data_IF_848746023870
#
_entry.id   IF_848746023870
#
_cell.length_a   1.000
_cell.length_b   1.000
_cell.length_c   1.000
_cell.angle_alpha   90.00
_cell.angle_beta   90.00
_cell.angle_gamma   90.00
#
_symmetry.space_group_name_H-M   'P 1'
#
loop_
_entity.id
_entity.type
_entity.pdbx_description
1 polymer ?
#
# COMPACT_ATOMS: atom_id res chain seq x y z
N UNK A 1 -7.94 -2.77 8.32
CA UNK A 1 -7.86 -1.50 7.25
C UNK A 1 -9.34 -1.51 6.12
N UNK A 2 -9.53 -0.46 5.87
CA UNK A 2 -10.69 -0.10 4.87
C UNK A 2 -10.17 1.04 3.81
N UNK A 3 -10.37 1.37 2.72
CA UNK A 3 -10.00 2.50 1.61
C UNK A 3 -10.37 4.05 2.36
N UNK A 4 -11.20 3.84 3.21
CA UNK A 4 -11.36 5.34 4.16
C UNK A 4 -10.50 5.52 4.49
N UNK A 5 -9.53 4.67 5.40
CA UNK A 5 -8.67 5.20 6.10
C UNK A 5 -7.68 5.50 5.45
N UNK A 6 -7.31 5.86 3.99
CA UNK A 6 -6.82 6.24 3.21
C UNK A 6 -7.15 7.53 2.69
N UNK A 7 -7.89 8.26 3.14
CA UNK A 7 -8.21 9.66 3.22
C UNK A 7 -7.11 10.57 3.36
N UNK A 8 -5.90 10.81 4.08
CA UNK A 8 -4.76 11.54 3.99
C UNK A 8 -4.76 11.76 2.46
N UNK A 9 -3.81 10.29 1.52
CA UNK A 9 -3.59 10.53 0.59
C UNK A 9 -4.05 11.12 -0.48
N UNK A 10 -5.31 11.86 -0.35
CA UNK A 10 -6.29 12.70 -1.03
C UNK A 10 -5.01 14.31 -0.87
N UNK A 11 -4.11 14.38 -0.59
CA UNK A 11 -3.74 15.37 0.08
C UNK A 11 -2.49 15.77 -0.61
N UNK A 12 -2.13 14.33 -1.25
CA UNK A 12 -0.53 14.25 -2.02
C UNK A 12 -1.32 14.27 -3.12
N UNK A 13 0.04 15.07 -4.19
CA UNK A 13 -0.15 15.38 -5.32
C UNK A 13 1.06 15.35 -6.09
N UNK A 14 0.87 15.32 -7.91
CA UNK A 14 2.09 14.59 -8.71
C UNK A 14 1.85 13.31 -8.61
N UNK A 15 1.23 12.57 -7.89
CA UNK A 15 0.81 10.95 -8.24
C UNK A 15 -0.39 10.26 -8.63
N UNK A 16 -0.17 9.30 -8.94
CA UNK A 16 -1.66 8.53 -9.74
C UNK A 16 -1.51 7.24 -8.66
N UNK A 17 -2.87 7.13 -8.33
CA UNK A 17 -3.29 6.16 -7.59
C UNK A 17 -3.55 4.47 -8.80
N UNK A 18 -3.33 3.67 -8.29
CA UNK A 18 -3.87 2.46 -9.12
C UNK A 18 -4.42 1.29 -8.26
N UNK A 19 -5.42 0.56 -7.89
CA UNK A 19 -6.06 -0.43 -7.58
C UNK A 19 -5.53 -1.55 -7.80
N UNK A 20 -4.57 -2.25 -6.84
CA UNK A 20 -4.34 -3.77 -7.00
C UNK A 20 -5.46 -4.34 -6.45
N UNK A 21 -6.60 -3.93 -5.84
CA UNK A 21 -7.50 -5.15 -5.20
C UNK A 21 -8.18 -5.73 -6.10
N UNK A 22 -8.34 -6.94 -5.56
CA UNK A 22 -9.23 -7.60 -6.63
C UNK A 22 -10.60 -8.55 -5.84
N UNK A 23 -11.36 -8.93 -6.24
CA UNK A 23 -12.67 -10.02 -5.59
C UNK A 23 -13.81 -8.54 -4.79
N UNK A 24 -14.51 -8.88 -3.60
CA UNK A 24 -15.63 -8.45 -3.21
C UNK A 24 -14.97 -6.99 -2.10
N UNK A 25 -13.47 -7.10 -1.98
CA UNK A 25 -13.32 -6.02 -1.09
C UNK A 25 -13.31 -4.23 -2.17
N UNK A 26 -12.79 -4.91 -3.58
CA UNK A 26 -12.72 -3.85 -4.65
C UNK A 26 -13.81 -3.03 -4.96
N UNK A 27 -15.32 -3.83 -3.91
CA UNK A 27 -16.29 -2.19 -4.15
C UNK A 27 -16.33 -1.47 -3.45
N UNK A 28 -15.07 -1.21 -2.43
CA UNK A 28 -15.11 -0.02 -2.06
C UNK A 28 -14.77 1.11 -2.77
N UNK A 29 -14.09 1.23 -3.83
CA UNK A 29 -13.70 1.75 -4.85
C UNK A 29 -15.41 2.91 -5.65
N UNK A 30 -16.22 2.32 -5.39
CA UNK A 30 -17.28 2.57 -5.53
C UNK A 30 -17.89 4.14 -4.60
N UNK A 31 -16.96 4.07 -3.40
CA UNK A 31 -17.29 5.14 -2.42
C UNK A 31 -15.77 5.64 -2.16
N UNK A 32 -15.00 6.24 -2.53
CA UNK A 32 -13.86 6.23 -2.14
C UNK A 32 -14.15 7.65 -1.48
N UNK A 33 -12.78 7.98 -0.77
CA UNK A 33 -12.64 9.21 0.13
C UNK A 33 -12.62 10.74 -0.81
N UNK A 34 -13.69 11.59 -0.47
CA UNK A 34 -13.33 12.65 -0.74
C UNK A 34 -11.78 13.09 -1.49
N UNK A 35 -11.98 13.38 -2.42
CA UNK A 35 -10.69 14.06 -3.23
C UNK A 35 -9.69 12.90 -3.53
N UNK A 36 -10.25 11.66 -3.18
CA UNK A 36 -9.29 10.55 -3.76
C UNK A 36 -9.51 9.96 -4.48
N UNK A 37 -8.79 9.75 -5.67
CA UNK A 37 -9.06 9.56 -7.34
C UNK A 37 -8.14 8.07 -7.35
N UNK A 38 -8.44 6.87 -7.41
CA UNK A 38 -8.20 6.00 -7.71
C UNK A 38 -8.58 4.86 -9.09
N UNK A 39 -7.50 4.51 -9.83
CA UNK A 39 -8.13 3.94 -11.45
C UNK A 39 -8.19 2.63 -10.60
N UNK A 40 -9.34 2.33 -10.93
CA UNK A 40 -9.13 0.79 -10.95
C UNK A 40 -9.80 -0.27 -12.19
N UNK A 41 -8.34 -0.93 -11.87
CA UNK A 41 -7.72 -1.93 -13.18
C UNK A 41 -8.28 -3.63 -12.49
N UNK A 42 -9.01 -4.12 -12.35
CA UNK A 42 -9.58 -5.07 -11.38
C UNK A 42 -9.55 -6.18 -12.46
N UNK A 43 -10.27 -5.93 -13.67
CA UNK A 43 -10.95 -6.31 -14.71
C UNK A 43 -9.72 -7.00 -15.67
N UNK A 44 -8.98 -5.87 -15.49
CA UNK A 44 -7.44 -6.85 -16.52
C UNK A 44 -6.40 -7.74 -15.43
N UNK A 45 -6.78 -7.93 -14.00
CA UNK A 45 -5.99 -8.10 -12.83
C UNK A 45 -6.21 -10.14 -13.11
N UNK A 46 -6.48 -10.87 -14.34
CA UNK A 46 -7.56 -11.89 -14.03
C UNK A 46 -6.29 -12.76 -12.82
N UNK A 47 -5.09 -12.93 -13.34
CA UNK A 47 -4.36 -14.10 -12.50
C UNK A 47 -2.91 -13.14 -11.86
N UNK A 48 -2.28 -13.78 -10.95
CA UNK A 48 -1.20 -13.32 -10.16
C UNK A 48 0.07 -13.07 -11.15
N UNK A 49 -0.03 -13.40 -12.47
CA UNK A 49 1.66 -12.82 -13.24
C UNK A 49 0.60 -11.54 -14.03
N UNK A 50 -0.44 -11.57 -14.03
CA UNK A 50 -1.13 -10.01 -14.46
C UNK A 50 -1.14 -8.86 -13.40
N UNK A 51 -1.24 -9.31 -12.07
CA UNK A 51 -0.67 -8.49 -11.05
C UNK A 51 0.94 -8.28 -10.95
N UNK A 52 1.47 -9.35 -11.66
CA UNK A 52 3.07 -8.92 -11.89
C UNK A 52 3.73 -8.09 -12.24
N UNK A 53 2.93 -8.16 -13.44
CA UNK A 53 2.92 -7.18 -14.82
C UNK A 53 2.56 -6.01 -14.04
N UNK A 54 1.32 -5.47 -13.56
CA UNK A 54 1.20 -4.20 -13.55
C UNK A 54 2.18 -3.25 -12.52
N UNK A 55 2.06 -4.30 -11.22
CA UNK A 55 3.91 -3.95 -10.20
C UNK A 55 4.78 -3.61 -10.86
N UNK A 56 5.27 -4.40 -11.82
CA UNK A 56 6.35 -3.62 -12.45
C UNK A 56 6.83 -2.54 -13.07
N UNK A 57 5.39 -2.15 -13.25
CA UNK A 57 5.55 -0.53 -13.98
C UNK A 57 5.15 0.55 -12.84
N UNK A 58 5.20 0.02 -11.50
CA UNK A 58 4.34 1.00 -10.51
C UNK A 58 5.72 1.59 -9.90
N UNK A 59 5.46 2.96 -9.72
CA UNK A 59 6.71 3.10 -8.92
C UNK A 59 7.14 3.18 -7.29
N UNK A 60 6.25 2.56 -6.99
CA UNK A 60 5.71 2.43 -5.61
C UNK A 60 4.24 1.25 -5.13
N UNK A 61 4.69 0.68 -4.58
CA UNK A 61 3.18 -0.08 -3.77
C UNK A 61 2.96 -0.02 -2.40
N UNK A 62 2.11 0.32 -2.14
CA UNK A 62 1.54 1.01 -0.30
C UNK A 62 0.47 -0.31 -0.36
N UNK A 63 0.63 -1.43 0.76
CA UNK A 63 0.23 -2.58 0.68
C UNK A 63 0.26 -3.36 2.07
N UNK A 64 -0.97 -3.61 2.66
CA UNK A 64 -1.02 -4.04 4.18
C UNK A 64 -0.08 -5.76 3.67
N UNK A 65 0.16 -6.32 4.58
CA UNK A 65 0.26 -7.73 5.23
C UNK A 65 -0.09 -8.66 4.26
N UNK A 66 0.08 -8.79 2.90
CA UNK A 66 -0.91 -9.57 1.84
C UNK A 66 -0.05 -9.88 0.52
N UNK A 67 -0.01 -10.82 0.44
CA UNK A 67 0.33 -11.54 -1.42
C UNK A 67 0.85 -10.41 -2.10
N UNK A 68 0.11 -9.43 -2.49
CA UNK A 68 1.15 -8.20 -3.60
C UNK A 68 1.98 -7.53 -2.69
N UNK A 69 2.50 -7.33 -1.56
CA UNK A 69 3.38 -6.79 -0.53
C UNK A 69 4.82 -7.65 -1.01
N UNK A 70 4.26 -8.81 -0.67
CA UNK A 70 5.43 -10.04 -1.00
C UNK A 70 6.04 -10.32 -2.31
N UNK A 71 4.93 -9.77 -3.56
CA UNK A 71 5.08 -9.69 -4.67
C UNK A 71 6.03 -8.70 -5.18
N UNK A 72 5.74 -7.34 -4.91
CA UNK A 72 6.21 -6.41 -5.02
C UNK A 72 7.79 -6.44 -4.63
N UNK A 73 7.32 -6.75 -3.14
CA UNK A 73 9.41 -7.13 -3.04
C UNK A 73 10.14 -8.02 -4.02
N UNK A 74 9.63 -9.37 -4.10
CA UNK A 74 10.20 -10.24 -4.63
C UNK A 74 10.66 -9.49 -6.44
N UNK A 75 9.75 -8.50 -6.91
CA UNK A 75 9.76 -8.15 -8.29
C UNK A 75 11.13 -6.62 -7.94
N UNK A 76 11.82 -6.81 -6.65
CA UNK A 76 12.44 -5.47 -6.42
C UNK A 76 12.16 -3.93 -6.24
N UNK A 77 10.78 -3.92 -6.48
CA UNK A 77 9.99 -2.68 -6.37
C UNK A 77 9.91 -2.00 -5.16
N UNK A 78 9.89 -0.53 -4.79
CA UNK A 78 9.45 0.16 -3.59
C UNK A 78 8.30 -0.75 -2.77
N UNK A 79 8.48 -0.78 -1.94
CA UNK A 79 6.86 -1.22 -1.17
C UNK A 79 6.92 -0.49 0.35
N UNK A 80 5.68 0.25 0.62
CA UNK A 80 5.42 0.46 1.73
C UNK A 80 4.97 -0.60 2.59
N UNK A 81 4.71 -1.04 3.66
CA UNK A 81 4.30 -2.10 4.34
C UNK A 81 3.76 -1.40 5.38
N UNK A 82 2.09 -1.22 5.49
CA UNK A 82 1.21 -0.50 6.53
C UNK A 82 1.01 -2.17 7.55
N UNK A 83 1.43 -1.58 8.40
CA UNK A 83 1.79 -3.03 9.06
C UNK A 83 1.19 -2.82 10.40
N UNK A 84 0.37 -3.67 11.09
CA UNK A 84 -0.62 -3.84 12.20
C UNK A 84 0.40 -4.06 13.42
N UNK A 85 -0.41 -3.29 14.44
CA UNK A 85 0.44 -3.34 16.03
C UNK A 85 0.74 -5.05 16.10
N UNK A 86 0.39 -5.90 16.18
CA UNK A 86 0.13 -7.09 16.29
C UNK A 86 0.58 -7.93 15.08
N UNK A 87 1.52 -7.32 14.77
CA UNK A 87 2.26 -7.75 12.88
C UNK A 87 2.80 -9.29 13.25
N UNK A 88 3.10 -9.89 11.89
CA UNK A 88 3.65 -11.09 11.88
C UNK A 88 5.24 -11.34 11.97
N UNK A 89 5.56 -12.26 12.82
CA UNK A 89 6.96 -12.29 13.07
C UNK A 89 8.08 -12.14 11.90
N UNK A 90 7.58 -12.02 10.65
CA UNK A 90 8.44 -11.86 9.81
C UNK A 90 9.40 -10.37 9.28
N UNK A 91 8.32 -9.48 9.86
CA UNK A 91 8.55 -8.00 9.94
C UNK A 91 9.19 -7.64 10.93
N UNK A 92 9.57 -8.56 12.05
CA UNK A 92 10.69 -8.16 13.15
C UNK A 92 9.71 -6.85 14.02
N UNK A 93 10.34 -6.27 15.05
CA UNK A 93 10.09 -5.62 15.89
C UNK A 93 11.44 -4.41 15.87
N UNK A 94 10.38 -2.92 16.13
CA UNK A 94 11.64 -2.15 16.33
C UNK A 94 12.42 -1.18 15.27
N UNK A 95 12.23 -2.06 13.58
CA UNK A 95 12.65 -1.52 12.57
C UNK A 95 11.69 -1.00 11.63
N UNK A 96 12.00 -0.17 10.65
CA UNK A 96 11.21 0.31 9.69
C UNK A 96 11.86 -0.25 8.11
N UNK A 97 12.70 -1.35 7.95
CA UNK A 97 13.25 -1.76 6.72
C UNK A 97 12.82 -3.43 7.11
N UNK A 98 13.29 -4.63 6.43
CA UNK A 98 12.71 -6.03 5.63
C UNK A 98 14.43 -6.41 5.94
N UNK A 99 14.41 -7.22 6.19
CA UNK A 99 15.69 -8.13 6.07
C UNK A 99 15.56 -9.13 4.16
N UNK A 100 14.45 -9.46 4.39
CA UNK A 100 13.65 -9.91 2.88
C UNK A 100 13.81 -9.68 1.74
N UNK A 101 13.30 -7.76 2.09
CA UNK A 101 13.23 -7.06 0.60
C UNK A 101 13.64 -6.23 0.82
N UNK A 102 15.07 -5.30 0.18
CA UNK A 102 15.51 -4.33 0.48
C UNK A 102 15.05 -2.92 -0.05
N UNK A 103 14.18 -3.36 -0.66
CA UNK A 103 12.86 -1.88 -0.86
C UNK A 103 11.91 -1.67 -0.22
N UNK A 104 12.24 -2.35 1.02
CA UNK A 104 10.53 -2.36 1.72
C UNK A 104 10.81 -1.47 3.07
N UNK A 105 9.95 -0.33 3.16
CA UNK A 105 9.83 -0.05 3.96
C UNK A 105 8.68 -0.26 5.10
N UNK A 106 8.40 -0.03 6.38
CA UNK A 106 7.31 -0.79 6.98
C UNK A 106 6.80 0.68 7.91
N UNK A 107 5.55 0.66 7.97
CA UNK A 107 4.35 2.16 8.34
C UNK A 107 4.02 1.03 9.32
N UNK A 108 4.50 1.01 10.66
CA UNK A 108 3.68 0.46 11.60
C UNK A 108 2.60 1.26 12.67
N UNK A 109 1.46 0.03 12.88
CA UNK A 109 0.66 1.10 14.26
C UNK A 109 1.53 1.74 15.20
N UNK A 110 1.07 2.37 16.03
CA UNK A 110 1.33 2.71 17.22
C UNK A 110 0.37 2.00 18.58
N UNK A 111 -0.22 1.87 18.37
CA UNK A 111 -1.63 0.91 18.68
C UNK A 111 -2.25 0.14 18.02
N UNK A 112 -3.25 -0.66 18.22
CA UNK A 112 -4.36 -1.38 17.88
C UNK A 112 -5.23 -0.57 17.33
N UNK A 113 -5.48 -0.65 15.88
CA UNK A 113 -6.48 -0.36 14.88
C UNK A 113 -6.25 1.00 14.92
N UNK A 114 -5.32 1.78 15.05
CA UNK A 114 -4.61 2.89 14.69
C UNK A 114 -3.94 3.08 12.96
N UNK A 115 -4.77 3.59 12.47
CA UNK A 115 -4.71 3.39 10.96
C UNK A 115 -4.27 5.14 10.44
N UNK A 116 -4.76 6.10 11.16
CA UNK A 116 -5.34 7.42 11.13
C UNK A 116 -3.42 8.28 11.06
N UNK A 117 -2.95 7.90 11.67
CA UNK A 117 -1.51 7.87 12.21
C UNK A 117 -0.62 7.50 11.52
N UNK A 118 -1.03 6.11 10.81
CA UNK A 118 -0.17 5.67 9.67
C UNK A 118 -0.42 6.45 8.39
N UNK A 119 -1.05 6.68 8.36
CA UNK A 119 -1.80 7.06 6.93
C UNK A 119 -1.29 8.45 6.84
N UNK A 120 -1.40 9.27 7.76
CA UNK A 120 -0.80 10.51 8.00
C UNK A 120 0.81 10.34 7.71
N UNK A 121 1.67 9.50 8.47
CA UNK A 121 3.11 9.89 8.02
C UNK A 121 2.99 8.75 6.40
N UNK A 122 2.12 8.34 6.15
CA UNK A 122 2.59 7.57 4.50
C UNK A 122 2.22 8.82 3.56
N UNK A 123 1.18 9.59 4.06
CA UNK A 123 1.22 10.94 3.07
C UNK A 123 1.97 11.98 3.23
N UNK A 124 2.84 12.25 4.30
CA UNK A 124 4.38 13.01 4.27
C UNK A 124 5.05 12.24 3.49
N UNK A 125 5.49 10.81 3.62
CA UNK A 125 6.41 10.71 2.93
C UNK A 125 6.16 10.68 1.84
N UNK A 126 5.21 10.23 1.09
CA UNK A 126 4.85 10.40 -0.14
C UNK A 126 4.87 11.85 -0.75
N UNK A 127 4.36 12.32 -0.29
CA UNK A 127 5.15 14.35 -0.88
C UNK A 127 6.26 14.08 -1.01
N UNK A 128 6.92 13.80 0.19
CA UNK A 128 8.73 13.56 0.12
C UNK A 128 9.23 12.79 -1.44
N UNK A 129 8.40 11.79 -1.34
CA UNK A 129 8.80 10.61 -2.24
C UNK A 129 8.61 11.27 -3.80
N UNK A 130 7.35 11.65 -4.27
CA UNK A 130 7.28 12.07 -5.26
C UNK A 130 8.22 13.89 -5.80
N UNK A 131 8.48 14.83 -4.98
CA UNK A 131 9.14 15.42 -4.88
C UNK A 131 10.29 15.02 -6.10
#
# INVERSE_FOLDING_TARGET
MRLTDMAPLAAVRGCSFVSLQVGPPAAQLNEPPAGLVVLDVAQWLGDFADTAALVANLDLVIAVDTAVAHLAGALGRPVWLLNRFDSCWRWLLGRDDSPWYPGLRQFRQSGQGEWGSVMQRVAGALEEFVC
#
